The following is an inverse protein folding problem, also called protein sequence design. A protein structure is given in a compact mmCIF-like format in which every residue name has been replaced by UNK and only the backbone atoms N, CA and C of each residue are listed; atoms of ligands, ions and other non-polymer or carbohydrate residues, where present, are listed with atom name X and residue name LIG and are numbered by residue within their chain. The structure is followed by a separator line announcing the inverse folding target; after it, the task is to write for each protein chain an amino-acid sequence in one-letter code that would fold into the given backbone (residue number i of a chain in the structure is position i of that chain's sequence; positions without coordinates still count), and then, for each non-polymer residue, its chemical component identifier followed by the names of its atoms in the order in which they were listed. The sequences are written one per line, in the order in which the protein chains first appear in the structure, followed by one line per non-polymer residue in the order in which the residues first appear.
data_IF_517624386487
#
_entry.id   IF_517624386487
#
_cell.length_a   1.000
_cell.length_b   1.000
_cell.length_c   1.000
_cell.angle_alpha   90.00
_cell.angle_beta   90.00
_cell.angle_gamma   90.00
#
_symmetry.space_group_name_H-M   'P 1'
#
loop_
_entity.id
_entity.type
_entity.pdbx_description
1 polymer ?
#
# COMPACT_ATOMS: atom_id res chain seq x y z
N UNK A 1 11.34 -7.86 16.15
CA UNK A 1 11.69 -7.68 15.11
C UNK A 1 9.96 -8.09 14.67
N UNK A 2 9.47 -7.36 14.24
CA UNK A 2 8.63 -6.82 13.04
C UNK A 2 8.29 -8.49 11.91
N UNK A 3 7.63 -9.50 12.60
CA UNK A 3 8.21 -10.84 11.46
C UNK A 3 7.67 -10.70 10.19
N UNK A 4 6.69 -9.72 9.97
CA UNK A 4 5.62 -9.43 8.67
C UNK A 4 5.11 -8.17 8.51
N UNK A 5 5.35 -7.18 7.64
CA UNK A 5 5.06 -6.17 7.36
C UNK A 5 3.96 -6.14 6.09
N UNK A 6 2.70 -5.15 6.73
CA UNK A 6 1.96 -5.44 5.31
C UNK A 6 2.27 -3.88 4.91
N UNK A 7 2.48 -4.49 3.49
CA UNK A 7 1.93 -2.99 2.64
C UNK A 7 0.69 -2.57 1.93
N UNK A 8 0.00 -1.66 2.18
CA UNK A 8 -1.25 -1.32 1.27
C UNK A 8 -0.88 0.06 -0.01
N UNK A 9 -1.18 -0.21 -1.28
CA UNK A 9 -0.67 0.66 -2.02
C UNK A 9 -2.34 1.43 -2.96
N UNK A 10 -2.22 2.82 -2.59
CA UNK A 10 -3.41 3.19 -3.16
C UNK A 10 -3.32 3.87 -4.44
N UNK A 11 -3.21 3.77 -5.74
CA UNK A 11 -2.79 4.23 -7.12
C UNK A 11 -4.24 4.98 -7.48
N UNK A 12 -4.06 5.94 -6.81
CA UNK A 12 -5.39 6.83 -7.61
C UNK A 12 -4.97 7.73 -8.84
N UNK A 13 -6.00 8.71 -9.21
CA UNK A 13 -5.72 8.86 -11.00
C UNK A 13 -4.77 10.49 -11.39
N UNK A 14 -3.94 11.08 -9.69
CA UNK A 14 -3.13 11.90 -9.31
C UNK A 14 -1.48 11.77 -8.56
N UNK A 15 -1.91 10.86 -7.89
CA UNK A 15 -1.60 10.63 -6.86
C UNK A 15 -1.07 8.96 -6.44
N UNK A 16 -0.45 8.55 -5.91
CA UNK A 16 0.06 6.57 -4.79
C UNK A 16 0.36 7.35 -3.67
N UNK A 17 -0.27 6.61 -2.97
CA UNK A 17 -0.16 6.36 -1.47
C UNK A 17 0.51 4.80 -0.81
N UNK A 18 1.26 4.94 -0.25
CA UNK A 18 1.60 3.70 0.66
C UNK A 18 1.56 3.42 2.15
N UNK A 19 0.98 2.81 2.68
CA UNK A 19 1.24 2.32 3.89
C UNK A 19 1.79 1.51 4.36
N UNK A 20 2.43 1.55 5.02
CA UNK A 20 3.29 -0.11 5.79
C UNK A 20 2.94 -0.52 7.05
N UNK A 21 1.88 -1.65 7.88
CA UNK A 21 1.51 -1.84 9.34
C UNK A 21 2.51 -3.12 9.16
N UNK A 22 2.91 -3.09 10.34
CA UNK A 22 3.75 -4.24 11.31
C UNK A 22 2.72 -5.06 11.72
N UNK A 23 2.52 -6.02 12.21
CA UNK A 23 1.88 -7.51 12.47
C UNK A 23 0.38 -7.00 13.68
N UNK A 24 0.79 -6.19 14.47
CA UNK A 24 -0.32 -5.41 15.58
C UNK A 24 -1.11 -4.36 14.53
N UNK A 25 -0.89 -4.31 13.63
CA UNK A 25 -1.77 -3.24 12.47
C UNK A 25 -1.77 -1.89 12.94
N UNK A 26 -0.61 -1.51 13.39
CA UNK A 26 0.48 -0.40 13.42
C UNK A 26 0.75 0.37 12.63
N UNK A 27 0.64 1.32 12.35
CA UNK A 27 1.68 2.45 11.37
C UNK A 27 3.01 2.25 11.51
N UNK A 28 3.59 1.77 10.65
CA UNK A 28 5.04 2.39 10.72
C UNK A 28 6.13 2.53 9.58
N UNK A 29 5.17 3.04 8.58
CA UNK A 29 5.75 3.48 7.52
C UNK A 29 4.68 4.62 6.70
N UNK A 30 4.77 5.32 6.18
CA UNK A 30 3.73 5.93 4.94
C UNK A 30 4.28 7.19 4.06
N UNK A 31 4.39 7.25 2.88
CA UNK A 31 4.36 7.92 2.15
C UNK A 31 3.16 8.42 0.98
N UNK A 32 3.27 9.26 0.40
CA UNK A 32 2.36 9.90 -0.58
C UNK A 32 3.19 11.20 -1.54
N UNK A 33 3.06 10.32 -2.87
CA UNK A 33 3.82 11.11 -4.03
C UNK A 33 2.59 11.51 -4.85
N UNK A 34 2.90 12.51 -6.01
CA UNK A 34 2.48 12.79 -7.43
C UNK A 34 2.78 11.66 -8.15
N UNK A 35 2.13 11.67 -8.87
CA UNK A 35 2.75 10.51 -9.78
C UNK A 35 3.36 10.78 -11.35
N UNK A 36 2.90 12.37 -11.54
CA UNK A 36 3.03 13.45 -12.71
C UNK A 36 3.13 12.24 -13.87
N UNK A 37 1.79 11.66 -14.05
CA UNK A 37 1.57 10.69 -15.35
C UNK A 37 2.85 9.51 -15.19
N UNK A 38 3.54 9.11 -14.35
CA UNK A 38 4.52 7.73 -14.78
C UNK A 38 4.08 7.31 -12.83
N UNK A 39 3.30 6.70 -13.33
CA UNK A 39 2.71 5.62 -12.28
C UNK A 39 3.44 4.66 -11.86
N UNK A 40 4.42 3.77 -12.41
CA UNK A 40 5.36 2.84 -12.57
C UNK A 40 6.38 3.47 -12.09
N UNK A 41 6.93 4.36 -12.45
CA UNK A 41 8.36 4.62 -11.43
C UNK A 41 7.75 5.20 -9.73
N UNK A 42 6.93 5.74 -9.99
CA UNK A 42 6.07 6.50 -8.58
C UNK A 42 6.00 5.00 -7.40
N UNK A 43 5.39 4.24 -8.62
CA UNK A 43 5.37 3.06 -7.01
C UNK A 43 6.26 2.07 -6.90
N UNK A 44 7.12 2.03 -8.06
CA UNK A 44 8.98 1.04 -7.96
C UNK A 44 9.70 2.16 -6.79
N UNK A 45 9.48 3.23 -6.93
CA UNK A 45 10.53 4.49 -5.67
C UNK A 45 9.86 3.93 -4.25
N UNK A 46 8.38 4.36 -4.39
CA UNK A 46 8.05 4.05 -2.62
C UNK A 46 8.48 2.86 -2.35
N UNK A 47 7.66 1.84 -3.13
CA UNK A 47 8.39 0.50 -2.48
C UNK A 47 9.78 -0.12 -2.09
N UNK A 48 10.65 0.95 -2.89
CA UNK A 48 11.89 0.67 -2.85
C UNK A 48 12.02 1.34 -1.07
N UNK A 49 11.65 2.48 -1.01
CA UNK A 49 11.39 3.14 -0.04
C UNK A 49 11.46 2.54 1.21
N UNK A 50 10.25 2.04 1.27
CA UNK A 50 9.71 0.93 1.72
C UNK A 50 10.62 -0.46 2.41
N UNK A 51 10.59 -0.77 0.95
CA UNK A 51 11.95 -1.97 1.91
C UNK A 51 13.26 -1.61 2.20
N UNK A 52 13.58 -0.64 2.04
CA UNK A 52 15.16 -0.33 2.77
C UNK A 52 14.71 0.31 4.17
N UNK A 53 13.44 0.60 4.50
CA UNK A 53 13.51 0.38 5.93
C UNK A 53 12.85 -1.07 6.58
N UNK A 54 12.78 -2.14 6.03
CA UNK A 54 12.46 -3.42 6.39
C UNK A 54 13.06 -4.46 5.57
N UNK A 55 14.46 -4.34 5.75
CA UNK A 55 15.07 -5.58 4.57
C UNK A 55 14.90 -7.00 5.08
N UNK A 56 14.53 -7.20 6.28
CA UNK A 56 14.72 -8.17 7.29
C UNK A 56 13.45 -8.81 7.08
N UNK A 57 12.16 -7.93 7.00
CA UNK A 57 10.63 -8.71 7.47
C UNK A 57 10.12 -9.33 5.98
N UNK A 58 9.47 -10.27 6.29
CA UNK A 58 8.54 -10.91 5.46
C UNK A 58 7.60 -10.09 5.02
N UNK A 59 7.61 -9.73 3.61
CA UNK A 59 6.31 -8.43 3.04
C UNK A 59 5.06 -9.23 2.21
N UNK A 60 4.04 -8.84 2.75
CA UNK A 60 3.06 -8.98 2.63
C UNK A 60 2.56 -7.10 1.74
N UNK A 61 1.53 -7.82 0.08
CA UNK A 61 0.95 -6.23 -0.48
C UNK A 61 -0.31 -6.55 -1.03
N UNK A 62 -1.25 -5.65 -0.94
CA UNK A 62 -2.28 -5.26 -1.18
C UNK A 62 -2.66 -4.08 -2.21
N UNK A 63 -3.12 -3.88 -3.24
CA UNK A 63 -3.14 -2.69 -3.81
C UNK A 63 -4.42 -2.51 -4.14
N UNK A 64 -4.87 -1.09 -4.44
CA UNK A 64 -5.91 -0.76 -4.46
C UNK A 64 -6.12 0.71 -5.33
N UNK A 65 -7.16 1.16 -5.72
CA UNK A 65 -6.72 2.26 -6.78
C UNK A 65 -6.79 1.99 -8.00
N UNK A 66 -7.85 2.44 -8.93
CA UNK A 66 -8.48 2.02 -10.19
C UNK A 66 -6.92 1.94 -10.93
N UNK A 67 -5.75 2.81 -10.70
CA UNK A 67 -4.87 3.18 -11.46
C UNK A 67 -3.24 1.81 -10.88
N UNK A 68 -4.05 1.25 -10.14
CA UNK A 68 -3.14 0.19 -9.62
C UNK A 68 -3.35 -1.53 -10.27
N UNK A 69 -4.39 -1.42 -10.63
CA UNK A 69 -5.04 -2.82 -11.41
C UNK A 69 -4.28 -3.67 -12.16
N UNK A 70 -3.94 -3.07 -13.07
CA UNK A 70 -2.75 -3.64 -13.95
C UNK A 70 -1.05 -3.76 -13.60
N UNK A 71 -1.06 -2.85 -12.24
CA UNK A 71 0.41 -3.48 -11.61
C UNK A 71 0.09 -4.21 -11.13
N UNK A 72 -0.81 -4.69 -9.62
CA UNK A 72 -0.61 -5.80 -9.26
C UNK A 72 -1.26 -6.96 -10.24
N UNK A 73 -1.40 -7.11 -11.29
CA UNK A 73 -1.94 -8.16 -11.83
C UNK A 73 -0.20 -8.55 -12.85
N UNK A 74 0.38 -7.42 -13.23
CA UNK A 74 2.33 -7.82 -13.72
C UNK A 74 2.78 -8.18 -12.46
N UNK A 75 2.91 -8.03 -11.18
CA UNK A 75 3.51 -8.16 -10.08
C UNK A 75 2.78 -9.46 -9.88
N UNK A 76 1.42 -9.92 -9.97
CA UNK A 76 0.85 -11.33 -9.51
C UNK A 76 0.76 -11.18 -8.48
N UNK A 77 -0.01 -9.85 -7.36
CA UNK A 77 0.04 -9.53 -6.23
C UNK A 77 -1.44 -9.35 -5.88
N UNK A 78 -1.85 -9.15 -4.62
CA UNK A 78 -3.42 -8.81 -4.24
C UNK A 78 -3.69 -7.42 -4.67
N UNK A 79 -4.78 -7.48 -5.30
CA UNK A 79 -5.88 -6.20 -5.30
C UNK A 79 -7.29 -6.45 -4.79
N UNK A 80 -7.36 -5.32 -3.89
CA UNK A 80 -8.71 -4.74 -3.69
C UNK A 80 -9.56 -3.50 -3.69
N UNK A 81 -10.91 -3.93 -4.18
CA UNK A 81 -11.85 -2.75 -4.57
C UNK A 81 -11.51 -1.40 -3.22
N UNK A 82 -11.43 0.21 -3.94
CA UNK A 82 -11.57 1.25 -2.83
C UNK A 82 -12.46 1.27 -2.21
N UNK A 83 -13.56 0.99 -2.25
CA UNK A 83 -14.90 0.88 -1.71
C UNK A 83 -14.45 0.35 -0.27
N UNK A 84 -14.16 -1.09 -0.60
CA UNK A 84 -14.13 -2.71 0.20
C UNK A 84 -13.13 -2.05 1.63
N UNK A 85 -11.98 -1.72 0.40
CA UNK A 85 -10.75 -1.15 1.67
C UNK A 85 -11.24 -0.24 2.19
N UNK A 86 -11.48 1.00 2.01
CA UNK A 86 -12.18 2.27 2.60
C UNK A 86 -13.05 1.80 3.72
N UNK A 87 -14.01 0.64 3.68
CA UNK A 87 -14.95 0.17 4.34
C UNK A 87 -14.54 -0.39 5.49
N UNK A 88 -13.03 -1.07 5.25
CA UNK A 88 -12.26 -2.09 6.33
C UNK A 88 -11.60 -1.23 7.08
N UNK A 89 -11.08 -0.46 6.32
CA UNK A 89 -10.25 0.79 7.08
C UNK A 89 -10.99 0.99 8.41
N UNK A 90 -12.18 1.72 7.97
CA UNK A 90 -12.53 2.73 8.71
C UNK A 90 -13.49 1.54 10.12
N UNK A 91 -14.12 0.35 9.72
CA UNK A 91 -14.46 -0.60 10.96
C UNK A 91 -13.03 -0.92 11.38
N UNK A 92 -12.42 -0.81 11.14
CA UNK A 92 -11.00 -1.50 12.21
C UNK A 92 -10.29 -0.23 13.12
N UNK A 93 -10.17 0.88 12.17
CA UNK A 93 -9.75 1.59 12.67
C UNK A 93 -9.90 2.75 13.59
N UNK A 94 -11.47 2.95 13.37
CA UNK A 94 -12.33 3.83 14.13
C UNK A 94 -14.02 3.33 13.54
N UNK A 95 -14.45 2.41 15.04
CA UNK A 95 -15.50 1.39 15.10
C UNK A 95 -16.65 1.76 15.63
N UNK A 96 -16.26 3.26 15.99
CA UNK A 96 -16.97 4.11 16.86
C UNK A 96 -17.71 5.13 15.68
N UNK A 97 -17.34 5.20 14.33
CA UNK A 97 -18.48 5.71 13.23
C UNK A 97 -18.92 5.30 12.65
#
# INVERSE_FOLDING_TARGET
MDKVIHLGIDVGSTTVKIVALNDQLKLVFSDYQRHYADIKETVISMMRAAYTRFPESKITIMFTGSGGIGIAESLAVGFTQEVIASTQAIERFYPQT
#
